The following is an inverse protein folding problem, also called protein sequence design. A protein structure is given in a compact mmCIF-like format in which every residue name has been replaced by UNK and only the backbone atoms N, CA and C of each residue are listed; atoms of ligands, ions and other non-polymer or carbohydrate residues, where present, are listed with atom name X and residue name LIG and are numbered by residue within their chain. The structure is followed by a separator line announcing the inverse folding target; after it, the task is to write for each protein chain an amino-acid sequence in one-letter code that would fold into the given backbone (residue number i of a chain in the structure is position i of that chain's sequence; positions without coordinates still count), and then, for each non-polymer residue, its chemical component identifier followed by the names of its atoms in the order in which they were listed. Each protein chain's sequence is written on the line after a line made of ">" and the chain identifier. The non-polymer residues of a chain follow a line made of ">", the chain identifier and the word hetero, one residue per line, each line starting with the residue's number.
data_IF_003808343973
#
_entry.id   IF_003808343973
#
_cell.length_a   1.000
_cell.length_b   1.000
_cell.length_c   1.000
_cell.angle_alpha   90.00
_cell.angle_beta   90.00
_cell.angle_gamma   90.00
#
_symmetry.space_group_name_H-M   'P 1'
#
loop_
_entity.id
_entity.type
_entity.pdbx_description
1 polymer ?
#
# COMPACT_ATOMS: atom_id res chain seq x y z
N UNK A 1 -7.13 18.74 18.92
CA UNK A 1 -6.31 19.18 17.65
C UNK A 1 -6.78 18.62 16.92
N UNK A 2 -7.29 20.00 16.06
CA UNK A 2 -7.72 19.11 14.75
C UNK A 2 -6.90 19.56 13.14
N UNK A 3 -6.31 18.86 12.52
CA UNK A 3 -5.67 19.27 11.05
C UNK A 3 -6.10 20.07 9.96
N UNK A 4 -5.38 21.62 9.80
CA UNK A 4 -5.86 22.20 8.57
C UNK A 4 -5.68 21.47 7.28
N UNK A 5 -6.67 21.62 6.53
CA UNK A 5 -7.19 21.26 5.33
C UNK A 5 -5.68 21.20 4.17
N UNK A 6 -4.68 22.08 4.33
CA UNK A 6 -3.64 22.59 3.96
C UNK A 6 -2.70 21.06 4.69
N UNK A 7 -2.97 20.86 5.76
CA UNK A 7 -2.18 18.85 5.71
C UNK A 7 -2.85 17.99 5.76
N UNK A 8 -4.22 18.01 5.48
CA UNK A 8 -4.57 17.10 5.00
C UNK A 8 -4.40 16.35 3.71
N UNK A 9 -4.53 17.48 2.75
CA UNK A 9 -4.00 17.63 1.63
C UNK A 9 -2.87 16.87 0.83
N UNK A 10 -1.90 17.48 2.05
CA UNK A 10 -0.27 16.92 1.88
C UNK A 10 -0.28 15.73 2.21
N UNK A 11 -0.99 15.06 3.37
CA UNK A 11 -1.15 13.73 3.91
C UNK A 11 -1.84 12.73 2.75
N UNK A 12 -3.24 13.43 2.40
CA UNK A 12 -3.87 12.66 1.09
C UNK A 12 -2.46 12.43 -0.06
N UNK A 13 -1.51 13.45 -0.67
CA UNK A 13 -1.09 12.95 -1.60
C UNK A 13 0.03 12.28 -1.47
N UNK A 14 0.50 12.75 0.02
CA UNK A 14 1.71 11.23 0.32
C UNK A 14 1.08 10.00 0.06
N UNK A 15 0.20 9.62 0.66
CA UNK A 15 -0.76 8.36 0.87
C UNK A 15 -0.75 7.51 -0.60
N UNK A 16 -1.58 8.44 -1.39
CA UNK A 16 -1.90 7.90 -3.27
C UNK A 16 -0.25 8.05 -3.66
N UNK A 17 1.05 8.81 -3.67
CA UNK A 17 2.18 8.58 -4.22
C UNK A 17 2.23 6.79 -3.43
N UNK A 18 2.97 6.85 -2.11
CA UNK A 18 2.63 5.56 -1.39
C UNK A 18 2.50 4.57 -2.01
N UNK A 19 1.18 4.45 -2.06
CA UNK A 19 -0.21 3.15 -2.67
C UNK A 19 0.68 3.52 -4.69
N UNK A 20 0.59 3.83 -5.11
CA UNK A 20 1.21 3.67 -6.64
C UNK A 20 2.05 3.39 -6.80
N UNK A 21 3.46 3.61 -6.15
CA UNK A 21 4.55 3.04 -5.77
C UNK A 21 4.92 1.81 -5.47
N UNK A 22 4.42 1.00 -4.08
CA UNK A 22 3.94 0.32 -3.67
C UNK A 22 3.26 -0.67 -4.98
N UNK A 23 2.17 -0.36 -5.63
CA UNK A 23 1.42 -1.54 -6.58
C UNK A 23 2.07 -1.37 -7.75
N UNK A 24 3.42 -0.54 -7.90
CA UNK A 24 4.00 -0.50 -9.60
C UNK A 24 5.32 -1.08 -8.91
N UNK A 25 5.81 -1.22 -7.89
CA UNK A 25 6.94 -2.11 -7.73
C UNK A 25 6.88 -3.32 -7.10
N UNK A 26 5.53 -3.76 -6.47
CA UNK A 26 5.00 -4.74 -6.06
C UNK A 26 4.56 -6.11 -7.82
N UNK A 27 4.54 -5.11 -8.48
CA UNK A 27 3.82 -5.84 -9.86
C UNK A 27 4.95 -6.31 -10.81
N UNK A 28 6.28 -5.14 -10.26
CA UNK A 28 7.29 -5.55 -11.36
C UNK A 28 8.35 -7.11 -9.99
N UNK A 29 8.14 -7.14 -8.94
CA UNK A 29 8.65 -8.17 -8.43
C UNK A 29 8.06 -9.23 -8.56
N UNK A 30 6.53 -9.38 -8.53
CA UNK A 30 6.12 -10.61 -9.13
C UNK A 30 5.98 -11.24 -10.50
N UNK A 31 6.40 -10.24 -11.84
CA UNK A 31 7.07 -10.53 -13.04
C UNK A 31 5.88 -10.29 -13.60
N UNK A 32 4.48 -9.39 -13.55
CA UNK A 32 3.60 -8.29 -14.32
C UNK A 32 3.76 -7.11 -14.21
N UNK A 33 5.04 -6.12 -14.69
CA UNK A 33 5.32 -4.71 -14.67
C UNK A 33 4.17 -3.81 -15.33
N UNK A 34 3.41 -3.01 -14.40
CA UNK A 34 2.73 -2.20 -15.04
C UNK A 34 1.12 -2.82 -14.79
N UNK A 35 0.83 -4.19 -14.08
CA UNK A 35 -0.25 -4.44 -13.50
C UNK A 35 -0.57 -3.80 -12.35
N UNK A 36 -1.05 -2.91 -12.27
CA UNK A 36 -1.44 -2.28 -10.82
C UNK A 36 -2.74 -2.75 -10.31
N UNK A 37 -3.42 -3.75 -10.72
CA UNK A 37 -4.14 -4.26 -10.44
C UNK A 37 -3.72 -5.75 -9.92
N UNK A 38 -2.37 -6.47 -10.16
CA UNK A 38 -2.03 -7.45 -9.69
C UNK A 38 -1.36 -7.01 -8.15
N UNK A 39 -0.45 -5.95 -8.72
CA UNK A 39 0.45 -5.26 -7.74
C UNK A 39 -0.79 -4.78 -6.22
N UNK A 40 -1.72 -4.25 -6.57
CA UNK A 40 -2.49 -3.74 -5.68
C UNK A 40 -2.79 -5.09 -4.39
N UNK A 41 -3.47 -5.97 -5.20
CA UNK A 41 -3.99 -7.03 -4.76
C UNK A 41 -3.07 -8.09 -3.98
N UNK A 42 -1.46 -7.85 -4.28
CA UNK A 42 -0.66 -8.60 -3.45
C UNK A 42 -0.17 -7.85 -2.41
N UNK A 43 0.46 -6.44 -2.51
CA UNK A 43 0.53 -6.05 -1.93
C UNK A 43 -0.29 -5.36 -0.67
N UNK A 44 -1.70 -5.53 -0.60
CA UNK A 44 -2.61 -5.81 0.16
C UNK A 44 -2.64 -6.58 0.60
N UNK A 45 -2.87 -8.07 0.39
CA UNK A 45 -2.77 -9.48 0.93
C UNK A 45 -1.54 -9.64 2.01
N UNK A 46 -0.19 -8.96 1.58
CA UNK A 46 1.30 -9.46 1.96
C UNK A 46 1.05 -8.87 3.65
N UNK A 47 0.48 -7.56 3.08
CA UNK A 47 0.15 -6.59 4.67
C UNK A 47 -0.53 -7.05 5.52
N UNK A 48 -1.42 -7.49 5.23
CA UNK A 48 -2.21 -8.39 6.18
C UNK A 48 -1.93 -9.78 6.76
N UNK A 49 -1.03 -10.97 5.65
CA UNK A 49 -0.75 -12.18 5.67
C UNK A 49 0.27 -11.56 7.17
N UNK A 50 1.00 -11.10 6.78
CA UNK A 50 2.55 -10.70 7.34
C UNK A 50 2.07 -10.46 9.29
N UNK A 51 0.84 -9.41 9.37
CA UNK A 51 0.22 -9.13 10.58
C UNK A 51 -0.04 -10.43 11.20
N UNK A 52 -0.98 -11.21 10.60
CA UNK A 52 -1.77 -12.50 10.89
C UNK A 52 -0.74 -13.66 11.51
N UNK A 53 0.89 -13.24 11.06
CA UNK A 53 1.56 -14.40 10.95
C UNK A 53 2.02 -14.18 12.38
N UNK A 54 2.76 -12.69 12.79
CA UNK A 54 3.05 -11.95 13.94
C UNK A 54 2.39 -12.13 14.46
N UNK A 55 0.94 -11.96 14.70
CA UNK A 55 0.29 -12.12 16.15
C UNK A 55 -0.04 -13.71 16.46
N UNK A 56 0.10 -14.82 15.18
CA UNK A 56 -0.22 -16.16 15.79
C UNK A 56 -1.36 -16.47 15.42
N UNK A 57 -1.43 -17.56 16.18
CA UNK A 57 -2.90 -18.25 16.17
C UNK A 57 -3.92 -18.08 17.63
N UNK A 58 -4.65 -16.80 17.26
CA UNK A 58 -5.67 -16.16 18.82
C UNK A 58 -6.68 -16.84 18.19
#
# INVERSE_FOLDING_TARGET
>A
MAWTREEVDQRLKQIMVTIHKTCRDTSIEFGDPGNLVMGANIAGFRKVADAMLDQGLV
#
